data_IF_709659999990
#
_entry.id   IF_709659999990
#
_cell.length_a   1.000
_cell.length_b   1.000
_cell.length_c   1.000
_cell.angle_alpha   90.00
_cell.angle_beta   90.00
_cell.angle_gamma   90.00
#
_symmetry.space_group_name_H-M   'P 1'
#
loop_
_entity.id
_entity.type
_entity.pdbx_description
1 polymer ?
#
# COMPACT_ATOMS: atom_id res chain seq x y z
N UNK A 1 -10.45 5.58 62.34
CA UNK A 1 -8.47 5.71 62.38
C UNK A 1 -8.55 5.48 61.17
N UNK A 2 -7.64 6.24 60.36
CA UNK A 2 -7.29 6.81 59.11
C UNK A 2 -7.66 6.77 57.85
N UNK A 3 -8.17 8.53 57.39
CA UNK A 3 -8.03 8.89 56.42
C UNK A 3 -7.52 8.82 55.15
N UNK A 4 -7.40 8.47 53.91
CA UNK A 4 -6.97 9.04 52.70
C UNK A 4 -7.90 9.53 51.93
N UNK A 5 -7.27 10.50 50.84
CA UNK A 5 -7.50 11.45 50.21
C UNK A 5 -7.70 10.62 48.77
N UNK A 6 -8.50 11.14 47.62
CA UNK A 6 -7.66 11.77 46.39
C UNK A 6 -9.11 12.56 45.90
N UNK A 7 -8.95 13.70 45.31
CA UNK A 7 -9.36 14.69 44.30
C UNK A 7 -8.25 14.67 43.43
N UNK A 8 -9.22 13.98 41.77
CA UNK A 8 -8.30 14.40 40.66
C UNK A 8 -9.63 15.59 39.81
N UNK A 9 -8.63 16.79 40.34
CA UNK A 9 -9.74 18.46 39.71
C UNK A 9 -9.35 17.97 38.09
N UNK A 10 -10.48 17.87 36.94
CA UNK A 10 -10.17 18.61 35.81
C UNK A 10 -10.39 19.67 35.19
N UNK A 11 -9.32 20.03 34.79
CA UNK A 11 -9.36 21.57 34.44
C UNK A 11 -9.10 21.18 32.58
N UNK A 12 -9.96 21.41 32.34
CA UNK A 12 -9.68 21.71 31.03
C UNK A 12 -10.61 23.12 30.52
N UNK A 13 -9.55 23.67 30.07
CA UNK A 13 -9.79 25.80 29.65
C UNK A 13 -9.58 25.47 28.30
N UNK A 14 -11.09 26.47 27.39
CA UNK A 14 -11.18 26.70 26.26
C UNK A 14 -10.98 27.92 26.12
N UNK A 15 -9.27 27.58 24.96
CA UNK A 15 -9.19 28.58 24.19
C UNK A 15 -9.52 29.17 22.73
N UNK A 16 -10.51 29.79 22.66
CA UNK A 16 -11.41 30.38 21.56
C UNK A 16 -10.01 30.95 21.09
N UNK A 17 -9.59 30.86 19.65
CA UNK A 17 -8.81 32.27 19.26
C UNK A 17 -9.96 32.79 18.23
N UNK A 18 -10.06 34.05 18.24
CA UNK A 18 -10.66 34.94 17.42
C UNK A 18 -9.42 35.42 16.32
N UNK A 19 -9.75 35.12 15.28
CA UNK A 19 -8.78 35.73 14.91
C UNK A 19 -9.62 37.14 13.56
N UNK A 20 -9.50 37.98 13.93
CA UNK A 20 -10.08 39.06 12.96
C UNK A 20 -8.96 39.84 11.83
N UNK A 21 -9.59 39.54 10.80
CA UNK A 21 -9.32 40.53 9.29
C UNK A 21 -8.00 41.14 9.08
N UNK A 22 -7.44 41.42 7.79
CA UNK A 22 -6.85 42.29 6.90
C UNK A 22 -7.18 41.51 5.60
N UNK A 23 -7.93 42.56 4.58
CA UNK A 23 -7.82 42.45 3.44
C UNK A 23 -6.18 43.39 2.94
N UNK A 24 -5.86 43.28 1.80
CA UNK A 24 -5.21 44.57 1.19
C UNK A 24 -3.59 44.13 0.64
N UNK A 25 -3.82 43.89 -0.87
CA UNK A 25 -2.68 44.23 -1.22
C UNK A 25 -1.13 43.58 -1.15
N UNK A 26 -0.65 42.50 -1.83
CA UNK A 26 0.66 42.68 -1.53
C UNK A 26 0.98 41.60 -2.90
N UNK A 27 1.49 42.02 -3.94
CA UNK A 27 1.89 41.37 -5.23
C UNK A 27 3.29 40.44 -4.72
N UNK A 28 2.65 39.22 -4.78
CA UNK A 28 3.34 37.97 -4.68
C UNK A 28 3.22 36.85 -5.57
N UNK A 29 3.94 37.21 -6.46
CA UNK A 29 3.53 36.12 -7.82
C UNK A 29 4.63 35.39 -7.30
N UNK A 30 4.27 34.14 -6.37
CA UNK A 30 5.11 33.17 -5.93
C UNK A 30 4.72 32.13 -6.90
N UNK A 31 5.01 31.14 -8.03
CA UNK A 31 4.63 29.79 -8.05
C UNK A 31 4.99 29.21 -7.35
N UNK A 32 3.90 28.66 -6.53
CA UNK A 32 3.55 27.49 -5.42
C UNK A 32 3.11 26.52 -6.53
N UNK A 33 4.24 26.27 -7.67
CA UNK A 33 3.90 24.91 -8.36
C UNK A 33 4.96 24.38 -7.11
N UNK A 34 4.43 23.59 -6.14
CA UNK A 34 5.28 23.06 -5.19
C UNK A 34 4.09 21.68 -5.01
N UNK A 35 4.86 20.98 -5.99
CA UNK A 35 5.16 19.16 -5.40
C UNK A 35 3.11 18.23 -5.47
N UNK A 36 2.84 19.19 -6.72
CA UNK A 36 2.19 17.51 -7.20
C UNK A 36 2.80 16.35 -8.26
N UNK A 37 3.41 15.99 -7.24
CA UNK A 37 4.04 14.33 -7.16
C UNK A 37 2.92 13.38 -7.57
N UNK A 38 2.21 13.09 -8.76
CA UNK A 38 1.21 12.30 -9.18
C UNK A 38 1.40 11.15 -8.65
N UNK A 39 1.63 10.51 -7.46
CA UNK A 39 2.13 9.05 -7.47
C UNK A 39 0.60 8.36 -6.61
N UNK A 40 -0.49 8.95 -7.80
CA UNK A 40 -1.88 8.31 -7.77
C UNK A 40 -2.50 7.08 -8.60
N UNK A 41 -1.32 6.36 -8.80
CA UNK A 41 -2.07 4.97 -9.68
C UNK A 41 -2.07 4.21 -8.75
N UNK A 42 -2.91 4.51 -7.60
CA UNK A 42 -3.69 3.49 -7.18
C UNK A 42 -4.64 2.35 -8.02
N UNK A 43 -4.63 1.10 -8.17
CA UNK A 43 -5.21 0.35 -9.18
C UNK A 43 -4.42 -0.04 -9.94
N UNK A 44 -3.31 -0.27 -10.43
CA UNK A 44 -2.13 -0.76 -11.43
C UNK A 44 -3.20 -1.80 -12.54
N UNK A 45 -4.20 -2.48 -11.59
CA UNK A 45 -5.03 -2.94 -12.52
C UNK A 45 -5.41 -2.92 -13.93
N UNK A 46 -6.35 -1.29 -13.53
CA UNK A 46 -6.61 -0.30 -14.98
C UNK A 46 -5.61 0.12 -15.85
N UNK A 47 -4.46 -0.26 -15.84
CA UNK A 47 -3.01 0.14 -16.83
C UNK A 47 -2.42 -1.34 -17.16
N UNK A 48 -2.79 -2.29 -16.35
CA UNK A 48 -1.61 -2.92 -16.59
C UNK A 48 -2.53 -4.59 -17.03
N UNK A 49 -2.49 -5.62 -17.89
CA UNK A 49 -2.65 -7.12 -18.71
C UNK A 49 -2.41 -8.09 -18.16
N UNK A 50 -2.60 -9.06 -18.69
CA UNK A 50 -2.24 -10.72 -18.12
C UNK A 50 -1.26 -10.54 -16.81
N UNK A 51 -2.01 -9.98 -15.47
CA UNK A 51 -1.44 -10.27 -14.34
C UNK A 51 -1.73 -11.88 -13.92
N UNK A 52 -0.65 -12.42 -13.28
CA UNK A 52 -0.28 -13.55 -13.18
C UNK A 52 0.86 -13.67 -11.68
N UNK A 53 0.79 -14.45 -10.98
CA UNK A 53 2.03 -14.74 -10.19
C UNK A 53 3.19 -15.63 -11.26
N UNK A 54 4.07 -15.09 -11.59
CA UNK A 54 5.54 -15.64 -12.08
C UNK A 54 6.19 -16.23 -11.37
N UNK A 55 6.63 -17.64 -11.41
CA UNK A 55 7.86 -18.54 -10.56
C UNK A 55 6.95 -18.66 -9.33
N UNK A 56 7.38 -18.34 -7.96
CA UNK A 56 7.28 -18.65 -6.80
C UNK A 56 6.31 -18.06 -6.33
N UNK A 57 6.57 -16.53 -5.93
CA UNK A 57 5.66 -15.28 -5.37
C UNK A 57 6.31 -13.59 -6.47
N UNK A 58 6.61 -13.81 -7.80
CA UNK A 58 6.48 -12.97 -7.91
C UNK A 58 5.85 -12.13 -8.69
N UNK A 59 4.59 -11.28 -9.25
CA UNK A 59 3.59 -10.49 -10.11
C UNK A 59 3.96 -10.19 -11.47
N UNK A 60 3.86 -10.76 -12.32
CA UNK A 60 3.88 -10.07 -13.42
C UNK A 60 2.59 -9.81 -14.13
N UNK A 61 3.04 -8.29 -14.51
CA UNK A 61 1.88 -7.97 -15.30
C UNK A 61 2.53 -7.16 -17.06
N UNK A 62 1.77 -6.95 -17.95
CA UNK A 62 2.04 -6.36 -18.97
C UNK A 62 1.76 -4.42 -18.53
N UNK A 63 2.43 -3.74 -18.70
CA UNK A 63 1.74 -2.35 -17.77
C UNK A 63 1.93 -1.42 -19.24
N UNK A 64 0.92 -0.61 -19.31
CA UNK A 64 1.01 1.06 -20.00
C UNK A 64 1.97 1.79 -19.55
N UNK A 65 2.69 2.31 -20.07
CA UNK A 65 3.54 3.81 -19.35
C UNK A 65 2.65 5.03 -19.75
N UNK A 66 2.65 5.74 -18.93
CA UNK A 66 1.94 6.77 -18.53
C UNK A 66 2.10 7.88 -20.23
N UNK A 67 0.84 8.06 -20.78
CA UNK A 67 0.86 9.27 -22.09
C UNK A 67 1.30 8.47 -23.14
N UNK A 68 1.33 7.04 -23.43
CA UNK A 68 1.28 6.48 -24.47
C UNK A 68 -0.10 5.99 -24.67
N UNK A 69 -0.45 5.96 -25.58
CA UNK A 69 -2.19 5.25 -26.15
C UNK A 69 -1.51 4.11 -26.52
N UNK A 70 -2.25 3.48 -25.93
CA UNK A 70 -2.39 1.62 -25.82
C UNK A 70 -2.79 0.82 -27.07
N UNK A 71 -2.30 1.63 -28.29
CA UNK A 71 -2.54 1.10 -29.57
C UNK A 71 -1.09 0.96 -30.36
N UNK A 72 -0.14 1.41 -29.76
CA UNK A 72 0.83 1.90 -30.30
C UNK A 72 2.28 0.83 -29.89
N UNK A 73 2.44 1.10 -28.25
CA UNK A 73 3.47 0.67 -27.90
C UNK A 73 3.19 -1.22 -27.30
N UNK A 74 4.08 -2.40 -27.52
CA UNK A 74 3.78 -3.24 -26.79
C UNK A 74 4.47 -2.68 -24.78
N UNK A 75 3.21 -3.14 -24.17
CA UNK A 75 3.32 -3.25 -22.89
C UNK A 75 4.63 -4.24 -22.33
N UNK A 76 5.87 -3.21 -21.85
CA UNK A 76 6.55 -4.00 -21.32
C UNK A 76 5.79 -4.96 -19.90
N UNK A 77 6.69 -6.49 -20.18
CA UNK A 77 5.81 -7.30 -19.12
C UNK A 77 7.33 -6.93 -18.00
N UNK A 78 6.89 -6.32 -16.72
CA UNK A 78 7.37 -5.81 -15.41
C UNK A 78 6.90 -6.92 -14.48
N UNK A 79 7.81 -7.38 -13.36
CA UNK A 79 7.98 -7.83 -12.71
C UNK A 79 7.96 -7.62 -11.21
N UNK A 80 7.59 -8.02 -10.25
CA UNK A 80 7.47 -7.31 -9.07
C UNK A 80 7.37 -8.23 -7.91
N UNK A 81 8.53 -8.45 -6.86
CA UNK A 81 8.34 -9.17 -5.64
C UNK A 81 7.52 -8.86 -4.66
N UNK A 82 6.68 -9.82 -4.41
CA UNK A 82 5.56 -9.21 -3.72
C UNK A 82 6.14 -9.39 -1.79
N UNK A 83 7.23 -10.08 -1.88
CA UNK A 83 7.67 -10.29 -0.84
C UNK A 83 8.37 -8.99 -0.22
N UNK A 84 8.63 -7.65 -0.87
CA UNK A 84 8.67 -6.56 -0.90
C UNK A 84 7.38 -5.66 -0.64
N UNK A 85 6.39 -5.96 -0.88
CA UNK A 85 5.07 -5.54 -0.48
C UNK A 85 4.41 -5.85 0.75
N UNK A 86 4.34 -7.11 1.08
CA UNK A 86 3.72 -8.12 1.45
C UNK A 86 4.31 -8.92 2.58
N UNK A 87 3.68 -8.49 3.88
CA UNK A 87 3.99 -9.52 4.63
C UNK A 87 2.89 -10.11 5.60
N UNK A 88 2.98 -10.12 7.09
CA UNK A 88 1.80 -10.72 7.87
C UNK A 88 1.45 -9.57 8.78
N UNK A 89 -0.12 -9.24 9.11
CA UNK A 89 -0.63 -8.27 9.78
C UNK A 89 -0.15 -8.90 11.65
N UNK A 90 -0.71 -7.90 12.58
CA UNK A 90 -0.24 -8.22 14.13
C UNK A 90 -0.73 -9.46 14.53
N UNK A 91 -1.97 -9.90 14.11
CA UNK A 91 -1.78 -11.04 14.21
C UNK A 91 -1.54 -12.86 13.90
N UNK A 92 -0.54 -12.49 12.76
CA UNK A 92 0.29 -13.07 12.49
C UNK A 92 0.08 -14.62 11.55
N UNK A 93 -0.88 -13.96 11.15
CA UNK A 93 -1.84 -14.97 10.31
C UNK A 93 -2.66 -14.74 8.97
N UNK A 94 -2.86 -13.05 8.91
CA UNK A 94 -3.33 -12.65 7.60
C UNK A 94 -2.33 -11.38 6.77
N UNK A 95 -2.51 -11.72 5.53
CA UNK A 95 -1.64 -10.87 4.88
C UNK A 95 -1.84 -9.38 4.77
N UNK A 96 -0.75 -8.63 5.04
CA UNK A 96 -0.55 -7.24 5.31
C UNK A 96 -0.01 -6.32 4.51
N UNK A 97 -0.30 -5.53 3.98
CA UNK A 97 0.37 -4.62 2.88
C UNK A 97 1.99 -4.14 4.46
N UNK A 98 3.17 -4.54 3.90
CA UNK A 98 4.66 -4.44 4.75
C UNK A 98 5.48 -4.15 3.84
N UNK A 99 6.50 -2.76 4.22
CA UNK A 99 7.32 -2.82 3.29
C UNK A 99 8.51 -4.19 4.07
N UNK A 100 9.02 -4.44 3.22
CA UNK A 100 9.96 -5.67 3.10
C UNK A 100 9.13 -6.87 4.11
N UNK A 101 7.67 -6.88 3.99
CA UNK A 101 7.53 -7.85 4.81
C UNK A 101 7.62 -9.68 4.56
N UNK A 102 8.19 -9.61 3.55
CA UNK A 102 8.59 -11.58 3.42
C UNK A 102 7.74 -12.28 3.61
N UNK A 103 6.37 -12.41 3.37
CA UNK A 103 5.40 -12.99 3.40
C UNK A 103 5.35 -14.45 2.76
N UNK A 104 6.24 -14.59 2.23
CA UNK A 104 6.63 -16.02 1.72
C UNK A 104 7.44 -17.08 2.68
N UNK A 105 7.69 -16.84 3.61
CA UNK A 105 8.60 -17.86 4.82
C UNK A 105 7.15 -18.29 5.39
N UNK A 106 6.05 -17.50 5.89
CA UNK A 106 5.09 -18.18 6.46
C UNK A 106 3.85 -18.61 5.37
N UNK A 107 4.18 -18.10 4.45
CA UNK A 107 2.81 -18.50 3.14
C UNK A 107 2.76 -19.64 2.19
N UNK A 108 1.59 -20.33 2.15
CA UNK A 108 1.80 -21.10 0.77
C UNK A 108 0.99 -21.07 -0.07
N UNK A 109 0.96 -22.03 -1.28
CA UNK A 109 -0.33 -21.99 -2.40
C UNK A 109 -0.79 -20.79 -2.68
N UNK A 110 0.18 -19.60 -2.75
CA UNK A 110 -0.64 -18.83 -3.14
C UNK A 110 -0.96 -18.34 -4.37
N UNK A 111 -2.22 -18.01 -5.13
CA UNK A 111 -2.92 -18.00 -6.45
C UNK A 111 -3.58 -16.11 -6.49
N UNK A 112 -3.36 -15.81 -7.69
CA UNK A 112 -3.88 -14.74 -7.92
C UNK A 112 -4.99 -15.39 -9.01
N UNK A 113 -6.51 -14.78 -8.62
CA UNK A 113 -7.70 -15.10 -9.08
C UNK A 113 -8.49 -13.99 -9.22
N UNK A 114 -9.59 -14.22 -10.14
CA UNK A 114 -10.52 -12.92 -10.62
C UNK A 114 -10.23 -12.39 -11.94
N UNK A 115 -11.61 -11.03 -11.44
CA UNK A 115 -11.05 -9.89 -12.31
C UNK A 115 -10.15 -8.46 -11.81
N UNK A 116 -10.74 -9.32 -10.66
CA UNK A 116 -9.46 -7.87 -9.79
C UNK A 116 -8.84 -8.49 -9.04
N UNK A 117 -7.12 -9.07 -8.82
CA UNK A 117 -6.25 -8.78 -8.40
C UNK A 117 -5.90 -9.30 -7.34
N UNK A 118 -6.19 -9.97 -6.58
CA UNK A 118 -6.84 -10.54 -5.46
C UNK A 118 -5.69 -11.80 -5.01
N UNK A 119 -4.73 -11.70 -4.03
CA UNK A 119 -3.78 -12.63 -3.97
C UNK A 119 -4.23 -13.16 -2.79
N UNK A 120 -4.71 -14.85 -2.71
CA UNK A 120 -5.13 -15.77 -1.96
C UNK A 120 -3.65 -16.39 -1.59
N UNK A 121 -3.47 -17.20 -0.11
CA UNK A 121 -2.61 -17.59 0.15
C UNK A 121 -2.74 -18.55 1.49
N UNK A 122 -2.56 -19.22 1.70
CA UNK A 122 -2.52 -20.25 3.04
C UNK A 122 -1.62 -19.88 3.84
N UNK A 123 -1.41 -19.35 4.75
CA UNK A 123 -0.49 -18.62 6.24
C UNK A 123 -0.36 -19.44 7.24
N UNK A 124 0.88 -20.01 7.59
CA UNK A 124 0.94 -20.59 9.02
C UNK A 124 1.10 -19.20 10.03
N UNK A 125 0.47 -19.98 11.42
CA UNK A 125 0.08 -17.98 12.45
C UNK A 125 2.43 -18.42 12.74
N UNK A 126 2.31 -16.78 12.81
CA UNK A 126 3.90 -17.12 13.68
C UNK A 126 3.66 -17.72 14.96
N UNK A 127 2.89 -17.31 15.52
CA UNK A 127 2.55 -17.73 17.18
C UNK A 127 2.43 -18.86 17.48
N UNK A 128 2.74 -19.81 18.11
CA UNK A 128 2.29 -21.45 18.55
C UNK A 128 0.88 -21.68 18.85
N UNK A 129 0.40 -20.56 19.34
CA UNK A 129 -0.74 -20.09 20.35
C UNK A 129 -2.23 -20.64 19.18
N UNK A 130 -1.98 -20.39 17.75
CA UNK A 130 -2.59 -20.67 16.70
C UNK A 130 -2.38 -21.95 16.21
N UNK A 131 -2.48 -22.87 16.27
CA UNK A 131 -2.05 -24.12 15.72
C UNK A 131 -2.20 -24.82 14.19
N UNK A 132 -3.03 -23.71 13.70
CA UNK A 132 -3.63 -24.45 12.44
C UNK A 132 -3.59 -23.25 11.08
N UNK A 133 -2.79 -23.27 9.98
CA UNK A 133 -2.59 -22.28 8.82
C UNK A 133 -3.76 -22.14 8.57
N UNK A 134 -3.99 -20.44 7.92
CA UNK A 134 -5.45 -19.89 7.82
C UNK A 134 -5.47 -19.37 5.94
N UNK A 135 -6.08 -19.57 5.38
CA UNK A 135 -6.38 -19.09 4.03
C UNK A 135 -6.23 -17.73 4.15
N UNK A 136 -5.86 -16.54 3.48
CA UNK A 136 -5.87 -15.41 3.94
C UNK A 136 -5.81 -14.79 2.28
N UNK A 137 -6.46 -13.58 2.22
CA UNK A 137 -6.56 -12.70 0.92
C UNK A 137 -6.45 -11.35 1.01
N UNK A 138 -5.73 -10.88 0.52
CA UNK A 138 -5.85 -9.22 -0.13
C UNK A 138 -5.48 -8.66 -1.32
N UNK A 139 -6.27 -7.99 -1.77
CA UNK A 139 -6.52 -7.37 -2.91
C UNK A 139 -5.05 -5.88 -3.46
N UNK A 140 -4.68 -6.75 -3.95
CA UNK A 140 -3.26 -6.31 -5.00
C UNK A 140 -3.13 -4.68 -4.83
N UNK A 141 -4.20 -4.39 -5.93
CA UNK A 141 -4.58 -2.64 -6.46
C UNK A 141 -4.94 -1.51 -5.02
N UNK A 142 -4.64 -2.28 -3.98
CA UNK A 142 -4.64 -1.73 -2.88
C UNK A 142 -3.22 -1.01 -2.18
N UNK A 143 -2.19 -1.59 -2.66
CA UNK A 143 -0.53 -1.63 -2.39
C UNK A 143 0.26 -1.80 -3.40
N UNK A 144 -0.25 -2.14 -4.48
CA UNK A 144 0.99 -2.26 -5.90
C UNK A 144 0.34 -1.14 -6.98
N UNK A 145 0.73 -0.33 -7.70
CA UNK A 145 1.13 0.75 -8.45
C UNK A 145 1.60 0.33 -9.84
N UNK A 146 1.88 0.86 -11.26
CA UNK A 146 2.12 1.15 -12.37
C UNK A 146 2.73 2.72 -12.22
N UNK A 147 3.93 2.63 -12.12
CA UNK A 147 4.83 3.63 -11.76
C UNK A 147 5.50 3.89 -13.80
N UNK A 148 4.80 4.29 -14.71
CA UNK A 148 5.32 4.66 -16.24
C UNK A 148 5.65 3.14 -17.09
N UNK A 149 4.52 1.99 -16.59
CA UNK A 149 4.85 0.71 -17.64
C UNK A 149 5.71 0.13 -16.42
N UNK A 150 5.82 0.50 -15.03
CA UNK A 150 6.83 -0.61 -14.12
C UNK A 150 5.69 -0.74 -13.19
N UNK A 151 5.91 -2.01 -12.36
CA UNK A 151 5.08 -2.39 -11.05
C UNK A 151 5.69 -1.85 -9.47
N UNK A 152 5.53 -1.58 -9.03
CA UNK A 152 5.80 -0.87 -7.94
C UNK A 152 5.12 -1.35 -6.39
N UNK A 153 6.32 -1.50 -5.32
CA UNK A 153 4.71 -1.43 -4.26
C UNK A 153 4.91 0.12 -3.94
N UNK A 154 3.40 0.10 -3.16
CA UNK A 154 2.82 1.19 -2.79
C UNK A 154 3.95 1.51 -1.25
N UNK A 155 4.67 2.62 -1.78
CA UNK A 155 5.80 3.20 -0.97
C UNK A 155 7.21 3.30 -1.60
N UNK A 156 7.36 2.83 -2.87
CA UNK A 156 8.31 2.62 -3.71
C UNK A 156 9.77 2.14 -3.40
N UNK A 157 9.28 0.71 -2.72
CA UNK A 157 10.45 0.13 -2.16
C UNK A 157 10.55 -1.24 -3.16
N UNK A 158 9.91 -1.43 -3.83
CA UNK A 158 9.43 -2.73 -4.88
C UNK A 158 9.98 -2.90 -6.43
N UNK A 159 10.39 -1.32 -6.97
CA UNK A 159 10.43 -1.48 -8.29
C UNK A 159 11.38 -2.13 -8.89
N UNK A 160 11.29 -3.57 -9.26
CA UNK A 160 12.51 -4.01 -10.33
C UNK A 160 12.23 -4.21 -11.55
N UNK A 161 13.22 -3.46 -12.68
CA UNK A 161 13.04 -3.28 -13.93
C UNK A 161 14.08 -4.59 -14.25
N UNK A 162 13.34 -5.33 -14.88
CA UNK A 162 14.15 -6.25 -15.76
C UNK A 162 13.88 -6.39 -16.91
#
# INVERSE_FOLDING_TARGET
>A
MQIFFSTFTAVLSMVAVVFARRAGAGLYRGSAAVLDVIYEHHDFSKSCQNIALSGKLSLSAACNAHGIDAKTVLAATTELDLNLCIGLGEAGNQLSWEVYGKFSNYCSNCKVEGTLPILTCTCAPINEVAKNPATTSIALDGGIGNENGTLSCRGGVGSLVR
#
